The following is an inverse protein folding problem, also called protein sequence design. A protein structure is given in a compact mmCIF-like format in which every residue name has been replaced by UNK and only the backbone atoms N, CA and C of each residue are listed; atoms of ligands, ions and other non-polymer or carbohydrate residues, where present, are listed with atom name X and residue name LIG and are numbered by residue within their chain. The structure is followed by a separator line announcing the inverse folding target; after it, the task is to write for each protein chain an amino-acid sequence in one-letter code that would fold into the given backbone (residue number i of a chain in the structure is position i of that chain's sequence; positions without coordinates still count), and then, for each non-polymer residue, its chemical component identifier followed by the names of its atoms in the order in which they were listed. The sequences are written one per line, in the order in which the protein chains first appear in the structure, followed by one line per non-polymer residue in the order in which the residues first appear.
data_IF_490573764750
#
_entry.id   IF_490573764750
#
_cell.length_a   1.000
_cell.length_b   1.000
_cell.length_c   1.000
_cell.angle_alpha   90.00
_cell.angle_beta   90.00
_cell.angle_gamma   90.00
#
_symmetry.space_group_name_H-M   'P 1'
#
loop_
_entity.id
_entity.type
_entity.pdbx_description
1 polymer ?
#
# COMPACT_ATOMS: atom_id res chain seq x y z
N UNK A 1 -24.70 -7.72 -9.40
CA UNK A 1 -23.52 -6.97 -10.28
C UNK A 1 -22.89 -8.63 -10.96
N UNK A 2 -22.51 -8.48 -12.46
CA UNK A 2 -22.09 -10.01 -12.85
C UNK A 2 -20.41 -9.48 -12.30
N UNK A 3 -20.58 -10.31 -11.16
CA UNK A 3 -18.59 -10.65 -10.66
C UNK A 3 -17.60 -11.03 -11.87
N UNK A 4 -17.47 -9.58 -12.34
CA UNK A 4 -16.22 -9.73 -13.21
C UNK A 4 -15.05 -10.74 -12.76
N UNK A 5 -14.08 -11.63 -13.16
CA UNK A 5 -12.97 -12.53 -13.49
C UNK A 5 -12.55 -12.39 -12.24
N UNK A 6 -11.99 -12.99 -11.35
CA UNK A 6 -10.97 -12.85 -10.82
C UNK A 6 -9.80 -13.22 -10.96
N UNK A 7 -9.62 -12.98 -12.58
CA UNK A 7 -8.51 -12.81 -13.34
C UNK A 7 -8.21 -11.19 -13.38
N UNK A 8 -9.27 -10.50 -13.09
CA UNK A 8 -8.77 -9.13 -13.88
C UNK A 8 -7.64 -8.72 -12.24
N UNK A 9 -8.02 -8.77 -11.00
CA UNK A 9 -7.28 -8.04 -9.72
C UNK A 9 -5.87 -9.17 -10.25
N UNK A 10 -5.66 -10.26 -10.64
CA UNK A 10 -4.72 -10.81 -10.76
C UNK A 10 -3.95 -10.20 -11.48
N UNK A 11 -4.05 -10.30 -12.98
CA UNK A 11 -3.66 -9.63 -13.94
C UNK A 11 -3.26 -8.19 -13.97
N UNK A 12 -4.12 -7.59 -13.11
CA UNK A 12 -3.76 -5.89 -12.66
C UNK A 12 -2.94 -5.79 -11.50
N UNK A 13 -2.44 -6.96 -10.74
CA UNK A 13 -1.34 -7.16 -9.89
C UNK A 13 -0.01 -7.61 -10.84
N UNK A 14 -0.28 -8.62 -11.81
CA UNK A 14 0.45 -9.01 -12.49
C UNK A 14 1.61 -7.54 -13.74
N UNK A 15 0.55 -6.67 -14.02
CA UNK A 15 0.99 -5.34 -14.47
C UNK A 15 1.38 -4.58 -13.65
N UNK A 16 1.72 -4.14 -12.41
CA UNK A 16 1.72 -3.58 -11.46
C UNK A 16 3.36 -4.16 -11.11
N UNK A 17 3.72 -5.44 -10.71
CA UNK A 17 4.83 -6.52 -10.88
C UNK A 17 5.26 -6.13 -12.02
N UNK A 18 5.19 -6.13 -13.42
CA UNK A 18 5.81 -5.89 -14.43
C UNK A 18 6.26 -4.99 -14.44
N UNK A 19 5.41 -3.35 -14.18
CA UNK A 19 5.65 -2.22 -14.42
C UNK A 19 6.96 -1.63 -13.69
N UNK A 20 6.99 -2.29 -12.37
CA UNK A 20 8.27 -2.16 -11.53
C UNK A 20 9.53 -2.62 -11.42
N UNK A 21 9.14 -3.70 -12.54
CA UNK A 21 10.53 -4.73 -12.76
C UNK A 21 10.84 -3.76 -14.29
N UNK A 22 10.63 -3.09 -14.89
CA UNK A 22 10.90 -2.88 -16.41
C UNK A 22 10.95 -1.01 -15.72
N UNK A 23 10.84 -0.49 -14.72
CA UNK A 23 10.70 1.21 -14.31
C UNK A 23 11.63 1.53 -14.84
N UNK A 24 12.85 1.31 -14.09
CA UNK A 24 14.33 1.44 -14.39
C UNK A 24 14.75 1.70 -16.12
N UNK A 25 14.56 0.92 -17.05
CA UNK A 25 14.95 0.92 -18.36
C UNK A 25 13.65 2.29 -18.65
N UNK A 26 12.43 2.32 -18.67
CA UNK A 26 11.20 3.11 -18.50
C UNK A 26 12.27 4.47 -18.37
N UNK A 27 12.81 4.46 -16.94
CA UNK A 27 13.09 5.77 -16.32
C UNK A 27 14.28 6.55 -17.11
N UNK A 28 15.11 5.39 -17.81
CA UNK A 28 16.15 5.64 -18.53
C UNK A 28 16.08 6.30 -20.37
N UNK A 29 15.24 6.38 -20.33
CA UNK A 29 14.41 7.17 -21.61
C UNK A 29 14.18 8.33 -21.38
N UNK A 30 13.94 9.16 -20.55
CA UNK A 30 13.86 10.12 -19.90
C UNK A 30 12.44 10.90 -20.55
N UNK A 31 11.68 10.06 -20.84
CA UNK A 31 10.34 10.26 -21.33
C UNK A 31 9.42 10.66 -20.01
N UNK A 32 9.84 10.34 -18.84
CA UNK A 32 8.32 10.16 -17.60
C UNK A 32 9.25 10.91 -16.69
N UNK A 33 9.09 11.35 -16.25
CA UNK A 33 9.53 12.78 -14.65
C UNK A 33 9.24 12.16 -13.46
N UNK A 34 8.64 11.31 -13.64
CA UNK A 34 8.12 10.33 -12.46
C UNK A 34 8.36 8.83 -12.72
N UNK A 35 8.39 8.03 -12.04
CA UNK A 35 8.90 6.20 -11.93
C UNK A 35 7.07 5.93 -12.13
N UNK A 36 7.38 5.04 -13.58
CA UNK A 36 5.88 4.63 -14.11
C UNK A 36 4.91 3.51 -13.18
N UNK A 37 5.75 3.14 -12.21
CA UNK A 37 5.35 2.28 -10.91
C UNK A 37 4.31 2.89 -10.36
N UNK A 38 4.47 4.01 -9.57
CA UNK A 38 3.73 5.38 -9.11
C UNK A 38 2.51 5.30 -10.00
N UNK A 39 2.59 5.89 -11.22
CA UNK A 39 1.97 6.28 -11.94
C UNK A 39 0.69 5.11 -12.30
N UNK A 40 0.96 3.80 -12.54
CA UNK A 40 0.22 2.73 -12.65
C UNK A 40 -0.93 2.47 -11.47
N UNK A 41 0.03 2.56 -10.04
CA UNK A 41 -0.79 2.03 -8.86
C UNK A 41 -2.36 3.11 -8.96
N UNK A 42 -1.69 4.48 -9.06
CA UNK A 42 -2.88 5.23 -9.37
C UNK A 42 -3.99 5.13 -10.81
N UNK A 43 -3.28 5.36 -11.75
CA UNK A 43 -3.80 5.05 -13.05
C UNK A 43 -5.00 3.84 -12.92
N UNK A 44 -4.71 2.16 -12.39
CA UNK A 44 -5.20 1.11 -12.47
C UNK A 44 -6.76 1.59 -11.82
N UNK A 45 -6.92 1.55 -10.89
CA UNK A 45 -8.00 1.93 -10.05
C UNK A 45 -8.79 3.17 -10.61
N UNK A 46 -8.11 3.97 -10.84
CA UNK A 46 -9.17 5.43 -11.44
C UNK A 46 -9.78 5.15 -12.95
N UNK A 47 -9.04 3.88 -13.85
CA UNK A 47 -9.38 3.36 -14.93
C UNK A 47 -10.69 3.05 -14.84
N UNK A 48 -10.75 1.96 -13.44
CA UNK A 48 -11.59 1.18 -12.88
C UNK A 48 -13.37 1.76 -12.87
N UNK A 49 -12.66 2.93 -12.22
CA UNK A 49 -14.00 3.89 -11.44
C UNK A 49 -14.49 4.56 -12.92
N UNK A 50 -13.27 4.92 -13.84
CA UNK A 50 -13.85 5.92 -14.99
C UNK A 50 -15.10 4.95 -15.35
N UNK A 51 -14.45 3.62 -15.89
CA UNK A 51 -14.90 2.61 -16.33
C UNK A 51 -16.13 2.04 -15.65
N UNK A 52 -16.43 2.59 -14.94
CA UNK A 52 -17.94 2.02 -13.71
C UNK A 52 -17.70 0.70 -13.67
N UNK A 53 -16.13 0.01 -13.24
CA UNK A 53 -16.06 -1.29 -12.88
C UNK A 53 -16.04 -1.53 -11.31
N UNK A 54 -15.71 -0.15 -10.82
CA UNK A 54 -15.34 -0.07 -9.34
C UNK A 54 -15.71 0.69 -8.95
N UNK A 55 -16.46 1.31 -7.99
CA UNK A 55 -17.70 1.86 -7.39
C UNK A 55 -16.44 3.19 -6.17
N UNK A 56 -16.17 4.17 -6.61
CA UNK A 56 -15.43 5.48 -5.97
C UNK A 56 -15.68 5.71 -4.26
N UNK A 57 -17.06 4.98 -3.80
CA UNK A 57 -17.38 4.85 -2.53
C UNK A 57 -17.02 3.93 -1.73
N UNK A 58 -16.57 3.27 -2.56
CA UNK A 58 -15.50 1.55 -2.05
C UNK A 58 -14.43 1.99 -1.81
N UNK A 59 -13.63 3.02 -2.46
CA UNK A 59 -12.39 3.09 -1.40
C UNK A 59 -12.17 3.31 -0.33
N UNK A 60 -13.34 4.13 0.26
CA UNK A 60 -13.28 4.36 1.13
C UNK A 60 -12.44 5.63 1.90
N UNK A 61 -12.89 6.81 1.33
CA UNK A 61 -12.27 8.17 1.85
C UNK A 61 -13.45 8.47 2.65
N UNK A 62 -13.40 7.98 3.97
CA UNK A 62 -14.58 8.75 5.05
C UNK A 62 -13.46 9.03 6.20
N UNK A 63 -13.70 10.13 7.00
CA UNK A 63 -12.89 10.55 8.30
C UNK A 63 -13.74 10.10 9.26
N UNK A 64 -13.39 8.82 9.70
CA UNK A 64 -14.17 8.41 10.87
C UNK A 64 -13.70 8.57 12.31
N UNK A 65 -13.72 7.99 13.02
CA UNK A 65 -13.63 8.39 14.64
C UNK A 65 -11.24 7.84 14.51
N UNK A 66 -11.17 9.27 15.57
CA UNK A 66 -9.68 9.73 15.01
C UNK A 66 -8.80 8.76 16.01
N UNK A 67 -9.36 7.96 17.08
CA UNK A 67 -8.55 7.70 18.35
C UNK A 67 -7.53 6.30 17.98
N UNK A 68 -7.97 5.75 16.95
CA UNK A 68 -7.29 4.02 16.96
C UNK A 68 -5.99 4.26 15.57
N UNK A 69 -6.57 5.59 14.73
CA UNK A 69 -6.05 5.77 13.47
C UNK A 69 -4.48 6.88 14.18
N UNK A 70 -5.26 7.05 15.73
CA UNK A 70 -3.49 7.76 16.80
C UNK A 70 -3.42 6.71 17.09
N UNK A 71 -4.07 6.15 17.57
CA UNK A 71 -3.41 4.19 18.58
C UNK A 71 -2.39 3.97 17.47
N UNK A 72 -2.57 3.70 16.25
CA UNK A 72 -1.48 3.40 15.18
C UNK A 72 -0.33 3.89 14.78
N UNK A 73 -0.53 5.62 14.80
CA UNK A 73 0.66 6.34 15.00
C UNK A 73 1.34 6.51 16.44
N UNK A 74 1.07 5.85 17.11
CA UNK A 74 1.40 6.14 18.37
C UNK A 74 1.98 4.25 18.70
N UNK A 75 2.13 3.35 17.82
CA UNK A 75 2.67 1.57 18.07
C UNK A 75 3.89 2.30 17.23
N UNK A 76 3.96 3.09 16.88
CA UNK A 76 5.07 3.54 15.56
C UNK A 76 6.56 2.96 16.72
N UNK A 77 6.45 3.95 18.20
CA UNK A 77 7.88 3.79 18.45
C UNK A 77 8.01 2.28 18.90
N UNK A 78 7.22 1.76 18.80
CA UNK A 78 7.57 -0.03 19.28
C UNK A 78 7.87 -0.63 17.82
N UNK A 79 7.33 -0.21 17.17
CA UNK A 79 8.15 -1.38 15.57
C UNK A 79 9.39 -0.20 15.15
N UNK A 80 9.72 0.93 15.45
CA UNK A 80 11.04 1.50 15.48
C UNK A 80 12.29 0.51 16.41
N UNK A 81 11.70 0.12 17.66
CA UNK A 81 12.57 -0.56 18.61
C UNK A 81 12.60 -1.54 18.22
N UNK A 82 11.50 -2.30 17.75
CA UNK A 82 11.98 -3.85 17.08
C UNK A 82 12.96 -3.65 16.06
N UNK A 83 12.20 -2.95 15.07
CA UNK A 83 13.73 -2.71 13.78
C UNK A 83 14.86 -2.49 14.41
N UNK A 84 15.25 -1.82 14.95
CA UNK A 84 16.59 -0.91 15.47
C UNK A 84 16.83 -2.56 16.57
N UNK A 85 16.12 -3.12 16.82
CA UNK A 85 16.87 -4.02 17.90
C UNK A 85 17.64 -5.48 17.21
N UNK A 86 16.38 -5.49 15.82
CA UNK A 86 16.83 -6.33 14.63
C UNK A 86 17.89 -6.07 13.71
N UNK A 87 18.06 -4.73 13.64
CA UNK A 87 19.11 -4.24 12.53
C UNK A 87 20.20 -3.00 12.97
N UNK A 88 20.68 -2.94 14.39
CA UNK A 88 21.53 -2.17 14.86
C UNK A 88 21.48 -0.73 14.17
N UNK A 89 21.24 -0.29 13.13
CA UNK A 89 20.88 0.69 12.91
C UNK A 89 20.58 2.00 13.32
N UNK A 90 20.93 3.36 13.31
CA UNK A 90 20.72 4.57 14.77
C UNK A 90 19.48 5.38 13.32
N UNK A 91 18.78 5.95 14.11
CA UNK A 91 17.85 6.84 13.23
C UNK A 91 18.46 7.99 12.78
N UNK A 92 18.48 8.72 11.83
CA UNK A 92 19.08 9.98 10.99
C UNK A 92 17.97 10.17 10.22
N UNK A 93 17.22 11.49 10.38
CA UNK A 93 16.42 12.43 9.70
C UNK A 93 16.53 12.14 8.21
N UNK A 94 15.51 12.32 7.50
CA UNK A 94 15.76 11.82 5.69
C UNK A 94 16.30 12.78 5.26
N UNK A 95 16.99 12.65 4.46
CA UNK A 95 17.55 14.33 3.30
C UNK A 95 16.43 14.25 2.01
N UNK A 96 15.76 13.18 1.78
CA UNK A 96 14.64 13.11 0.99
C UNK A 96 13.37 13.72 1.22
N UNK A 97 12.82 13.95 0.09
CA UNK A 97 11.74 15.38 0.51
C UNK A 97 10.47 14.58 0.62
N UNK A 98 9.99 14.74 1.96
CA UNK A 98 8.85 14.29 1.96
C UNK A 98 7.66 14.27 1.62
N UNK A 99 7.39 14.50 0.73
CA UNK A 99 6.67 14.45 -0.25
C UNK A 99 6.50 13.40 -1.37
N UNK A 100 7.99 13.04 -2.06
CA UNK A 100 7.70 12.04 -2.52
C UNK A 100 7.64 10.75 -1.78
N UNK A 101 7.75 10.61 -0.66
CA UNK A 101 7.50 9.27 0.17
C UNK A 101 5.65 9.45 0.67
N UNK A 102 5.30 10.45 0.80
CA UNK A 102 3.71 10.93 0.89
C UNK A 102 3.08 10.08 -0.36
N UNK A 103 3.56 10.32 -1.24
CA UNK A 103 3.08 10.39 -3.02
C UNK A 103 3.13 8.78 -3.29
N UNK A 104 4.48 8.37 -2.91
CA UNK A 104 4.33 7.12 -3.16
C UNK A 104 3.69 5.66 -1.98
N UNK A 105 4.01 6.17 -0.61
CA UNK A 105 2.46 5.86 0.76
C UNK A 105 1.36 5.80 0.11
N UNK A 106 0.73 6.99 -0.57
CA UNK A 106 -0.61 7.27 -1.21
C UNK A 106 -0.59 6.38 -2.14
N UNK A 107 0.06 6.67 -3.36
CA UNK A 107 -0.68 5.31 -4.67
C UNK A 107 -0.01 4.16 -4.32
N UNK A 108 0.26 3.30 -3.25
CA UNK A 108 0.14 2.20 -3.05
C UNK A 108 -0.87 1.58 -2.32
N UNK A 109 -1.30 2.80 -1.23
CA UNK A 109 -2.53 2.22 -0.27
C UNK A 109 -3.54 2.44 -1.07
N UNK A 110 -3.66 3.20 -2.06
CA UNK A 110 -4.65 3.05 -3.28
C UNK A 110 -5.02 1.90 -3.97
N UNK A 111 -3.92 1.52 -4.27
CA UNK A 111 -3.88 0.15 -5.18
C UNK A 111 -4.40 -0.86 -4.12
N UNK A 112 -3.58 -1.32 -3.06
CA UNK A 112 -3.73 -2.26 -2.44
C UNK A 112 -4.84 -2.63 -1.27
N UNK A 113 -5.11 -1.17 -1.04
CA UNK A 113 -6.26 -0.87 0.13
C UNK A 113 -7.21 -0.83 -0.44
N UNK A 114 -7.54 0.34 -1.22
CA UNK A 114 -8.35 0.92 -1.96
C UNK A 114 -9.48 -0.02 -3.08
N UNK A 115 -7.93 -0.41 -3.44
CA UNK A 115 -8.81 -1.55 -4.58
C UNK A 115 -9.00 -2.81 -4.33
N UNK A 116 -7.59 -3.68 -4.44
CA UNK A 116 -7.40 -5.37 -3.88
C UNK A 116 -7.84 -5.55 -2.54
N UNK A 117 -7.72 -4.97 -1.82
CA UNK A 117 -7.97 -5.39 -0.71
C UNK A 117 -10.41 -5.44 -0.44
N UNK A 118 -10.40 -4.68 -1.20
CA UNK A 118 -11.81 -4.33 -1.18
C UNK A 118 -12.47 -5.16 -2.46
N UNK A 119 -11.70 -5.79 -3.25
CA UNK A 119 -12.33 -6.28 -4.22
C UNK A 119 -12.29 -7.51 -3.96
N UNK A 120 -10.85 -8.17 -3.40
CA UNK A 120 -11.23 -9.21 -2.82
C UNK A 120 -12.68 -9.65 -1.92
N UNK A 121 -12.18 -8.86 -0.97
CA UNK A 121 -13.54 -8.68 0.34
C UNK A 121 -14.77 -9.29 -0.35
N UNK A 122 -15.03 -8.18 -1.58
CA UNK A 122 -16.35 -8.45 -2.05
C UNK A 122 -16.28 -9.22 -3.00
N UNK A 123 -15.91 -10.76 -3.95
CA UNK A 123 -15.53 -11.47 -4.05
C UNK A 123 -15.60 -12.89 -3.43
N UNK A 124 -14.99 -12.71 -1.91
CA UNK A 124 -15.52 -13.51 -1.02
C UNK A 124 -16.28 -13.50 -0.33
N UNK A 125 -17.16 -12.80 -0.13
CA UNK A 125 -18.08 -13.37 0.85
C UNK A 125 -18.26 -12.12 1.96
N UNK A 126 -17.27 -11.24 1.96
CA UNK A 126 -17.31 -10.38 2.85
C UNK A 126 -15.91 -10.82 3.88
N UNK A 127 -15.07 -11.87 3.34
CA UNK A 127 -14.08 -12.46 4.36
C UNK A 127 -13.12 -11.44 4.02
N UNK A 128 -13.14 -10.69 5.65
CA UNK A 128 -11.87 -9.59 5.90
C UNK A 128 -10.58 -10.41 6.06
N UNK A 129 -10.27 -11.48 6.65
CA UNK A 129 -9.03 -12.20 6.93
C UNK A 129 -8.50 -12.30 5.61
N UNK A 130 -9.25 -13.03 4.65
CA UNK A 130 -8.81 -13.63 3.26
C UNK A 130 -8.32 -12.02 2.42
N UNK A 131 -9.03 -11.29 2.68
CA UNK A 131 -8.57 -10.33 1.46
C UNK A 131 -7.37 -9.36 2.23
N UNK A 132 -7.49 -9.27 3.73
CA UNK A 132 -6.44 -8.71 4.52
C UNK A 132 -4.88 -9.86 3.58
N UNK A 133 -5.17 -11.19 3.79
CA UNK A 133 -3.92 -11.76 3.67
C UNK A 133 -3.14 -11.59 2.16
N UNK A 134 -4.48 -12.07 1.16
CA UNK A 134 -4.22 -11.79 -0.28
C UNK A 134 -3.37 -10.42 -1.02
N UNK A 135 -4.08 -9.32 -0.23
CA UNK A 135 -3.63 -7.98 -0.50
C UNK A 135 -2.45 -7.89 0.20
N UNK A 136 -2.08 -8.30 1.24
CA UNK A 136 -0.58 -8.57 1.64
C UNK A 136 0.52 -8.96 1.10
N UNK A 137 -0.08 -10.62 0.74
CA UNK A 137 1.12 -11.66 -0.14
C UNK A 137 1.33 -10.66 -1.26
N UNK A 138 0.29 -10.05 -1.88
CA UNK A 138 0.74 -9.45 -3.11
C UNK A 138 1.49 -8.25 -3.04
N UNK A 139 1.41 -7.17 -1.57
CA UNK A 139 2.25 -6.12 -1.50
C UNK A 139 3.78 -6.37 -1.30
N UNK A 140 3.89 -7.71 -0.07
CA UNK A 140 5.02 -8.20 -0.15
C UNK A 140 5.72 -8.99 -1.34
N UNK A 141 5.00 -9.45 -2.02
CA UNK A 141 5.66 -9.74 -3.67
C UNK A 141 6.43 -8.97 -4.40
N UNK A 142 5.56 -7.48 -4.43
CA UNK A 142 6.27 -6.45 -5.15
C UNK A 142 8.00 -5.36 -4.43
N UNK A 143 7.46 -6.23 -3.01
CA UNK A 143 8.17 -5.73 -2.61
C UNK A 143 9.98 -6.57 -2.58
N UNK A 144 9.34 -7.79 -2.38
CA UNK A 144 10.47 -8.93 -2.92
C UNK A 144 11.09 -8.31 -4.64
N UNK A 145 10.53 -8.24 -5.16
CA UNK A 145 10.87 -7.73 -6.94
C UNK A 145 11.29 -6.38 -6.75
N UNK A 146 11.14 -5.70 -5.65
CA UNK A 146 11.72 -4.69 -5.55
C UNK A 146 13.13 -5.00 -5.02
N UNK A 147 13.33 -5.97 -4.70
CA UNK A 147 15.28 -6.52 -4.38
C UNK A 147 14.86 -6.08 -2.38
N UNK A 148 14.23 -6.20 -2.29
CA UNK A 148 14.16 -6.67 -0.88
C UNK A 148 14.70 -8.31 -0.57
N UNK A 149 15.32 -8.20 0.82
CA UNK A 149 15.36 -9.51 1.02
C UNK A 149 14.05 -10.44 1.34
N UNK A 150 14.35 -11.25 1.14
CA UNK A 150 12.70 -11.98 1.79
C UNK A 150 12.31 -11.93 2.87
N UNK A 151 13.02 -11.96 4.08
CA UNK A 151 12.85 -11.21 5.45
C UNK A 151 12.11 -10.16 5.69
N UNK A 152 12.75 -8.99 4.78
CA UNK A 152 12.39 -7.75 4.28
C UNK A 152 11.05 -7.61 4.23
N UNK A 153 10.90 -8.01 2.80
CA UNK A 153 9.50 -8.26 2.23
C UNK A 153 8.63 -9.16 2.75
N UNK A 154 9.07 -9.83 3.96
CA UNK A 154 7.61 -10.63 4.23
C UNK A 154 7.37 -9.78 5.74
N UNK A 155 8.41 -9.02 6.45
CA UNK A 155 8.36 -7.88 7.36
C UNK A 155 7.29 -6.45 6.90
N UNK A 156 7.57 -6.41 5.48
CA UNK A 156 6.92 -5.11 4.70
C UNK A 156 5.56 -5.74 4.67
N UNK A 157 5.03 -6.77 4.28
CA UNK A 157 3.85 -7.88 4.19
C UNK A 157 3.01 -7.71 5.61
N UNK A 158 3.45 -8.28 6.39
CA UNK A 158 3.02 -7.70 8.09
C UNK A 158 3.07 -5.85 8.05
N UNK A 159 4.09 -5.51 8.01
CA UNK A 159 3.27 -4.12 8.46
C UNK A 159 1.79 -3.41 7.65
N UNK A 160 1.60 -4.28 6.54
CA UNK A 160 1.05 -4.16 4.98
C UNK A 160 -0.22 -4.60 5.71
N UNK A 161 -0.64 -5.66 6.82
CA UNK A 161 -1.45 -6.47 7.54
C UNK A 161 -2.20 -5.18 8.38
N UNK A 162 -1.35 -4.24 9.18
CA UNK A 162 -1.96 -3.21 10.15
C UNK A 162 -2.35 -1.68 9.21
N UNK A 163 -1.87 -1.79 8.01
CA UNK A 163 -2.38 -0.37 7.75
C UNK A 163 -3.74 -1.60 6.74
N UNK A 164 -4.03 -2.56 6.39
CA UNK A 164 -5.18 -3.14 6.27
C UNK A 164 -6.12 -2.68 7.85
N UNK A 165 -5.70 -2.61 8.80
CA UNK A 165 -6.66 -2.43 9.87
C UNK A 165 -7.21 -1.60 10.17
N UNK A 166 -5.62 -0.29 9.87
CA UNK A 166 -6.08 1.39 9.93
C UNK A 166 -6.95 1.67 8.99
N UNK A 167 -7.40 1.00 7.77
CA UNK A 167 -8.30 1.18 6.94
C UNK A 167 -10.12 1.05 7.63
N UNK A 168 -10.06 -0.59 8.13
CA UNK A 168 -11.43 -1.03 8.43
C UNK A 168 -11.87 -0.81 9.70
N UNK A 169 -11.45 -0.08 9.94
CA UNK A 169 -11.69 0.26 11.87
C UNK A 169 -13.31 0.53 12.01
N UNK A 170 -14.11 -0.23 12.43
CA UNK A 170 -15.48 0.05 13.22
C UNK A 170 -16.48 0.28 12.27
N UNK A 171 -16.27 0.10 11.21
CA UNK A 171 -17.49 0.79 9.79
C UNK A 171 -16.96 2.02 9.17
N UNK A 172 -16.09 2.72 9.57
CA UNK A 172 -15.49 3.79 8.85
C UNK A 172 -14.94 3.12 7.47
N UNK A 173 -14.25 2.08 7.25
CA UNK A 173 -14.12 2.05 5.90
C UNK A 173 -13.31 3.49 4.96
N UNK A 174 -12.06 4.03 5.97
CA UNK A 174 -11.19 4.61 5.63
C UNK A 174 -9.49 4.57 5.36
N UNK A 175 -9.37 4.61 4.19
CA UNK A 175 -8.42 4.54 3.00
C UNK A 175 -6.97 6.02 4.01
N UNK A 176 -7.94 6.68 4.23
CA UNK A 176 -7.30 7.98 5.07
C UNK A 176 -6.29 7.61 5.94
N UNK A 177 -6.87 6.63 6.93
CA UNK A 177 -5.82 6.55 7.96
C UNK A 177 -4.76 5.20 7.07
N UNK A 178 -5.10 4.64 7.01
CA UNK A 178 -3.96 3.64 6.15
C UNK A 178 -3.10 4.94 5.40
N UNK A 179 -3.32 5.66 4.64
CA UNK A 179 -2.91 6.56 3.62
C UNK A 179 -1.39 7.26 4.52
N UNK A 180 -2.19 7.73 6.15
CA UNK A 180 -1.39 8.50 6.75
C UNK A 180 -0.55 7.83 7.42
N UNK A 181 -0.61 6.35 7.69
CA UNK A 181 -0.32 5.71 8.58
C UNK A 181 1.17 4.99 8.08
N UNK A 182 1.05 5.25 6.64
CA UNK A 182 2.00 4.62 5.82
C UNK A 182 2.97 5.32 5.40
N UNK A 183 2.21 6.67 5.49
CA UNK A 183 3.22 7.83 5.28
C UNK A 183 4.10 8.30 6.27
N UNK A 184 3.77 8.52 7.05
CA UNK A 184 4.66 8.18 8.45
C UNK A 184 5.33 7.12 8.58
N UNK A 185 4.89 6.10 8.46
CA UNK A 185 5.93 4.50 8.57
C UNK A 185 6.86 4.86 7.45
N UNK A 186 6.45 5.73 6.18
CA UNK A 186 7.97 6.01 5.72
C UNK A 186 8.64 7.01 5.78
N UNK A 187 8.17 8.07 6.20
CA UNK A 187 8.90 9.27 6.79
C UNK A 187 9.97 8.48 7.95
N UNK A 188 9.75 8.15 8.86
CA UNK A 188 10.21 7.66 9.94
C UNK A 188 11.28 6.62 9.72
N UNK A 189 10.57 5.59 8.89
CA UNK A 189 11.67 4.47 8.09
C UNK A 189 12.41 4.85 7.37
N UNK A 190 12.68 5.15 6.77
CA UNK A 190 13.63 6.57 5.85
C UNK A 190 14.49 7.41 6.69
N UNK A 191 14.10 8.21 7.87
CA UNK A 191 15.20 8.82 8.69
C UNK A 191 15.57 7.65 9.64
N UNK A 192 16.00 6.44 9.12
CA UNK A 192 17.04 5.59 9.63
C UNK A 192 18.02 5.06 8.51
N UNK A 193 19.62 5.28 8.56
CA UNK A 193 20.27 4.54 7.72
C UNK A 193 21.20 3.91 8.61
#
# INVERSE_FOLDING_TARGET
MKQTSVLVPIFLSAVVIATYALRRPIQATGLMPFDPYYLVLFLLPALLILFKKFFFADLGFRVGKPLMGIFFVFLLPVVLYFRWSLTGKPFVAPSIFPLMLLIGSFAEEFFFRGYLQEDFKKRFGGNIWFSLAASNILFALVHLVKGYSLPTAAMTGWVGVYFGFAKDEKGGNSLVYSMAAHGLYNLVATSVI
#
